data_IF_040010748135
#
_entry.id   IF_040010748135
#
_cell.length_a   1.000
_cell.length_b   1.000
_cell.length_c   1.000
_cell.angle_alpha   90.00
_cell.angle_beta   90.00
_cell.angle_gamma   90.00
#
_symmetry.space_group_name_H-M   'P 1'
#
loop_
_entity.id
_entity.type
_entity.pdbx_description
1 polymer ?
#
# COMPACT_ATOMS: atom_id res chain seq x y z
N UNK A 1 -12.93 -2.88 10.57
CA UNK A 1 -12.69 -2.03 9.28
C UNK A 1 -11.47 -2.39 8.35
N UNK A 2 -11.83 -2.47 6.76
CA UNK A 2 -10.44 -2.99 5.86
C UNK A 2 -10.22 -0.91 5.11
N UNK A 3 -8.84 -1.42 5.52
CA UNK A 3 -8.56 -0.34 4.72
C UNK A 3 -8.34 -0.83 2.91
N UNK A 4 -8.62 0.74 2.50
CA UNK A 4 -8.66 0.51 0.88
C UNK A 4 -7.47 1.60 0.38
N UNK A 5 -6.40 1.41 -1.02
CA UNK A 5 -5.73 1.70 -1.39
C UNK A 5 -6.25 1.90 -2.73
N UNK A 6 -5.97 2.91 -3.58
CA UNK A 6 -6.23 3.31 -4.96
C UNK A 6 -5.17 3.98 -5.33
N UNK A 7 -4.29 3.48 -6.59
CA UNK A 7 -3.41 4.74 -7.08
C UNK A 7 -3.76 5.53 -7.88
N UNK A 8 -3.82 6.53 -7.68
CA UNK A 8 -4.15 7.52 -8.22
C UNK A 8 -3.52 7.89 -9.69
N UNK A 9 -2.17 7.98 -9.57
CA UNK A 9 -0.92 8.45 -10.10
C UNK A 9 0.30 7.72 -9.80
N UNK A 10 1.33 7.26 -10.85
CA UNK A 10 2.68 6.64 -10.30
C UNK A 10 2.75 4.86 -10.26
N UNK A 11 3.64 4.91 -9.53
CA UNK A 11 3.87 2.82 -9.21
C UNK A 11 3.89 2.85 -8.05
N UNK A 12 3.29 1.60 -7.33
CA UNK A 12 3.58 1.20 -6.24
C UNK A 12 3.61 -0.02 -6.09
N UNK A 13 4.67 -0.39 -5.34
CA UNK A 13 4.62 -1.84 -5.12
C UNK A 13 4.36 -2.39 -3.74
N UNK A 14 3.80 -3.49 -3.88
CA UNK A 14 2.83 -3.21 -2.58
C UNK A 14 3.02 -4.61 -1.92
N UNK A 15 3.15 -5.40 -0.54
CA UNK A 15 3.54 -6.52 -0.51
C UNK A 15 2.54 -6.40 1.29
N UNK A 16 2.06 -7.62 1.47
CA UNK A 16 1.32 -8.15 2.51
C UNK A 16 1.71 -9.12 3.47
N UNK A 17 1.78 -9.18 4.87
CA UNK A 17 2.44 -10.25 5.35
C UNK A 17 2.92 -10.56 6.62
N UNK A 18 3.66 -11.07 7.60
CA UNK A 18 4.19 -11.17 8.92
C UNK A 18 5.56 -10.35 8.07
N UNK A 19 6.02 -10.52 6.96
CA UNK A 19 7.16 -10.01 6.39
C UNK A 19 7.49 -9.52 4.88
N UNK A 20 7.77 -8.12 4.72
CA UNK A 20 7.92 -7.45 3.63
C UNK A 20 9.24 -7.90 2.75
N UNK A 21 8.93 -8.81 2.02
CA UNK A 21 9.68 -9.55 0.94
C UNK A 21 9.85 -8.70 -0.45
N UNK A 22 10.60 -7.88 -0.75
CA UNK A 22 10.77 -6.84 -2.00
C UNK A 22 10.75 -7.74 -3.35
N UNK A 23 10.74 -8.79 -3.25
CA UNK A 23 10.95 -10.14 -3.98
C UNK A 23 9.36 -10.73 -4.35
N UNK A 24 8.70 -10.24 -3.19
CA UNK A 24 7.19 -10.81 -3.10
C UNK A 24 5.92 -9.47 -3.39
N UNK A 25 6.78 -8.67 -3.78
CA UNK A 25 5.84 -7.12 -3.79
C UNK A 25 5.09 -7.60 -5.11
N UNK A 26 3.63 -7.02 -5.36
CA UNK A 26 3.02 -6.92 -6.27
C UNK A 26 3.54 -5.63 -7.19
N UNK A 27 3.93 -4.84 -7.99
CA UNK A 27 3.84 -3.82 -9.20
C UNK A 27 2.70 -3.28 -9.12
N UNK A 28 1.73 -1.81 -8.72
CA UNK A 28 0.52 -1.81 -8.88
C UNK A 28 0.72 -0.46 -9.73
N UNK A 29 -0.03 -0.27 -10.99
CA UNK A 29 -0.16 0.99 -11.78
C UNK A 29 -1.23 1.90 -11.40
N UNK A 30 -1.54 3.22 -12.36
CA UNK A 30 -2.33 3.80 -11.82
C UNK A 30 -3.98 2.58 -12.32
N UNK A 31 -4.90 3.21 -11.52
CA UNK A 31 -6.49 2.63 -11.47
C UNK A 31 -6.52 1.06 -11.00
N UNK A 32 -5.01 0.50 -10.04
CA UNK A 32 -5.00 -0.48 -9.47
C UNK A 32 -5.42 -0.43 -8.14
N UNK A 33 -6.46 -1.14 -7.16
CA UNK A 33 -6.97 -1.22 -6.37
C UNK A 33 -6.80 -2.35 -5.24
N UNK A 34 -6.41 -2.01 -4.07
CA UNK A 34 -6.23 -3.13 -2.73
C UNK A 34 -7.36 -3.31 -1.84
N UNK A 35 -7.69 -3.98 -1.17
CA UNK A 35 -8.21 -3.70 0.03
C UNK A 35 -7.13 -4.82 1.06
N UNK A 36 -7.62 -4.44 1.95
CA UNK A 36 -6.23 -4.63 3.12
C UNK A 36 -7.41 -4.91 4.55
N UNK A 37 -7.50 -5.99 4.86
CA UNK A 37 -8.42 -6.40 5.72
C UNK A 37 -7.66 -6.19 7.38
N UNK A 38 -8.88 -5.56 8.25
CA UNK A 38 -8.05 -5.39 9.79
C UNK A 38 -7.08 -6.23 10.29
N UNK A 39 -5.99 -6.03 10.50
CA UNK A 39 -5.11 -6.65 11.55
C UNK A 39 -4.07 -6.95 10.92
N UNK A 40 -4.00 -7.03 9.28
CA UNK A 40 -2.96 -7.40 8.06
C UNK A 40 -2.16 -6.46 8.32
N UNK A 41 -0.68 -7.25 8.37
CA UNK A 41 0.49 -6.05 8.53
C UNK A 41 0.95 -5.97 6.84
N UNK A 42 0.78 -5.12 6.93
CA UNK A 42 1.57 -4.56 5.05
C UNK A 42 2.65 -3.42 4.71
N UNK A 43 3.32 -3.25 3.89
CA UNK A 43 4.00 -2.29 3.40
C UNK A 43 3.92 -2.24 1.66
N UNK A 44 4.06 -0.91 1.46
CA UNK A 44 4.01 -0.35 0.57
C UNK A 44 5.39 0.46 -0.12
N UNK A 45 5.95 0.18 -1.30
CA UNK A 45 7.32 1.51 -1.82
C UNK A 45 6.64 2.27 -3.11
N UNK A 46 6.93 3.23 -3.36
CA UNK A 46 6.77 4.18 -3.94
C UNK A 46 7.89 4.28 -4.84
N UNK A 47 8.07 3.52 -6.20
CA UNK A 47 8.78 3.09 -7.78
C UNK A 47 9.05 4.39 -8.17
N UNK A 48 8.16 5.62 -8.54
CA UNK A 48 8.16 6.76 -9.05
C UNK A 48 7.44 8.16 -8.21
N UNK A 49 7.32 9.11 -8.55
CA UNK A 49 6.12 10.19 -7.89
C UNK A 49 4.66 8.95 -8.15
N UNK A 50 3.96 9.04 -6.62
CA UNK A 50 2.99 8.23 -6.76
C UNK A 50 1.76 8.98 -6.05
N UNK A 51 0.60 9.05 -6.12
CA UNK A 51 -0.02 9.58 -5.98
C UNK A 51 -0.88 8.59 -5.36
N UNK A 52 -1.56 7.72 -3.67
CA UNK A 52 -2.13 6.88 -3.21
C UNK A 52 -3.71 7.84 -2.88
N UNK A 53 -5.18 7.42 -2.95
CA UNK A 53 -6.04 7.52 -2.19
C UNK A 53 -5.85 6.62 -1.56
N UNK A 54 -6.31 6.73 0.13
CA UNK A 54 -6.18 5.65 1.20
C UNK A 54 -7.31 6.34 2.13
N UNK A 55 -8.10 5.15 2.28
CA UNK A 55 -9.80 5.34 2.89
C UNK A 55 -9.41 4.30 3.66
N UNK A 56 -10.16 4.45 5.07
CA UNK A 56 -10.54 3.35 6.14
C UNK A 56 -11.17 4.21 7.17
N UNK A 57 -11.52 3.14 7.94
CA UNK A 57 -12.89 3.93 9.25
C UNK A 57 -11.66 3.30 10.51
N UNK A 58 -11.34 4.28 11.09
CA UNK A 58 -10.64 4.59 12.35
C UNK A 58 -9.52 5.09 12.24
N UNK A 59 -8.44 5.31 13.64
CA UNK A 59 -7.57 6.05 13.36
C UNK A 59 -6.37 5.61 11.81
N UNK A 60 -6.04 6.87 11.40
CA UNK A 60 -4.48 6.19 10.30
C UNK A 60 -4.03 6.61 10.91
N UNK A 61 -2.75 5.99 10.64
CA UNK A 61 -0.95 6.10 11.14
C UNK A 61 -0.03 5.30 9.60
N UNK A 62 0.43 6.31 9.34
CA UNK A 62 1.98 6.13 8.59
C UNK A 62 3.05 5.84 8.71
N UNK A 63 3.51 4.84 8.70
CA UNK A 63 4.97 4.91 9.44
C UNK A 63 5.67 5.02 8.07
N UNK A 64 6.19 6.03 8.08
CA UNK A 64 7.57 5.99 7.14
C UNK A 64 8.77 5.79 7.15
N UNK A 65 8.98 4.57 6.82
CA UNK A 65 10.67 4.27 6.78
C UNK A 65 11.81 5.11 5.38
N UNK A 66 12.50 5.05 5.86
CA UNK A 66 13.95 5.57 4.74
C UNK A 66 14.08 4.61 3.79
N UNK A 67 15.04 4.36 2.38
CA UNK A 67 15.19 3.37 1.98
C UNK A 67 16.72 3.40 2.70
#
# INVERSE_FOLDING_TARGET
>A
DSERVTVLSGMLMFGSGASVDMASMKTLGPGSFISIPAGVRHGGMAKTDTILQVTGNGPMVFNIVKQ
#
